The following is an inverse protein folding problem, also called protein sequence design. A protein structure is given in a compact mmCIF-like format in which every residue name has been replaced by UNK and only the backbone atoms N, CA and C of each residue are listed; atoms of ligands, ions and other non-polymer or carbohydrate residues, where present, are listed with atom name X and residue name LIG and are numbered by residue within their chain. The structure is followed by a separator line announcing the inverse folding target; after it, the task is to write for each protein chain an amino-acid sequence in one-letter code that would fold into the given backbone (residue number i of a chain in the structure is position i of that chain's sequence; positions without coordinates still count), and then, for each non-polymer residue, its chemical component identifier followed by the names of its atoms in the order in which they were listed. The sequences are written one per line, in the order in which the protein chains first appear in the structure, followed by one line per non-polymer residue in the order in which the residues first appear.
data_IF_373557401913
#
_entry.id   IF_373557401913
#
_cell.length_a   1.000
_cell.length_b   1.000
_cell.length_c   1.000
_cell.angle_alpha   90.00
_cell.angle_beta   90.00
_cell.angle_gamma   90.00
#
_symmetry.space_group_name_H-M   'P 1'
#
loop_
_entity.id
_entity.type
_entity.pdbx_description
1 polymer ?
#
# COMPACT_ATOMS: atom_id res chain seq x y z
N UNK A 1 23.97 -30.62 11.41
CA UNK A 1 23.19 -29.92 10.41
C UNK A 1 22.41 -30.64 9.60
N UNK A 2 21.20 -29.63 9.86
CA UNK A 2 19.63 -30.12 9.18
C UNK A 2 19.65 -29.32 7.76
N UNK A 3 19.60 -30.77 6.42
CA UNK A 3 19.74 -30.73 5.32
C UNK A 3 17.81 -30.27 4.98
N UNK A 4 16.79 -29.42 4.87
CA UNK A 4 15.94 -29.52 4.36
C UNK A 4 15.67 -29.79 2.62
N UNK A 5 15.68 -30.35 2.13
CA UNK A 5 14.95 -30.41 0.75
C UNK A 5 13.89 -29.92 0.59
N UNK A 6 13.71 -29.12 -0.35
CA UNK A 6 12.23 -28.56 -0.62
C UNK A 6 11.94 -29.03 -2.36
N UNK A 7 11.22 -29.82 -2.60
CA UNK A 7 10.88 -30.34 -4.15
C UNK A 7 9.73 -28.87 -4.56
N UNK A 8 10.05 -27.89 -5.34
CA UNK A 8 9.12 -27.11 -5.62
C UNK A 8 8.87 -27.45 -6.88
N UNK A 9 7.16 -27.71 -7.51
CA UNK A 9 7.03 -28.09 -9.11
C UNK A 9 7.08 -26.66 -9.52
N UNK A 10 7.52 -26.54 -11.14
CA UNK A 10 7.51 -25.47 -11.93
C UNK A 10 6.11 -25.45 -12.08
N UNK A 11 5.17 -26.27 -12.04
CA UNK A 11 4.14 -26.04 -12.14
C UNK A 11 3.26 -25.33 -11.29
N UNK A 12 3.58 -25.60 -9.92
CA UNK A 12 3.10 -24.54 -8.85
C UNK A 12 3.57 -22.94 -8.68
N UNK A 13 5.15 -23.08 -9.44
CA UNK A 13 5.23 -21.67 -9.51
C UNK A 13 4.77 -20.65 -10.78
N UNK A 14 4.02 -21.39 -11.72
CA UNK A 14 3.65 -20.94 -12.98
C UNK A 14 2.03 -20.73 -12.62
N UNK A 15 1.53 -21.22 -11.69
CA UNK A 15 0.16 -21.41 -11.46
C UNK A 15 -0.08 -20.33 -10.00
N UNK A 16 0.81 -20.05 -9.41
CA UNK A 16 0.76 -18.95 -8.62
C UNK A 16 0.70 -17.59 -9.18
N UNK A 17 1.77 -17.72 -9.90
CA UNK A 17 1.98 -16.63 -10.99
C UNK A 17 1.49 -16.07 -11.71
N UNK A 18 0.41 -17.07 -12.36
CA UNK A 18 -1.07 -16.27 -13.27
C UNK A 18 -2.16 -16.19 -12.20
N UNK A 19 -2.26 -16.62 -10.98
CA UNK A 19 -2.71 -16.61 -10.05
C UNK A 19 -2.85 -14.88 -9.68
N UNK A 20 -1.78 -14.20 -9.12
CA UNK A 20 -1.47 -13.42 -8.95
C UNK A 20 -1.80 -12.08 -10.51
N UNK A 21 -1.32 -12.27 -11.49
CA UNK A 21 -1.82 -12.05 -12.70
C UNK A 21 -2.62 -11.59 -12.43
N UNK A 22 -3.43 -12.71 -12.66
CA UNK A 22 -5.21 -12.62 -12.95
C UNK A 22 -5.68 -11.58 -11.69
N UNK A 23 -5.06 -11.52 -10.58
CA UNK A 23 -5.83 -10.97 -9.24
C UNK A 23 -5.56 -9.03 -9.79
N UNK A 24 -3.99 -8.79 -10.34
CA UNK A 24 -3.56 -7.52 -10.65
C UNK A 24 -4.33 -7.12 -11.79
N UNK A 25 -4.62 -8.05 -12.69
CA UNK A 25 -5.44 -7.47 -14.06
C UNK A 25 -7.15 -7.26 -13.03
N UNK A 26 -7.59 -7.61 -12.40
CA UNK A 26 -8.59 -7.23 -11.74
C UNK A 26 -8.92 -6.46 -10.95
N UNK A 27 -7.34 -6.20 -10.56
CA UNK A 27 -7.34 -4.70 -9.76
C UNK A 27 -6.78 -3.49 -10.46
N UNK A 28 -6.77 -3.56 -12.16
CA UNK A 28 -6.76 -2.39 -12.97
C UNK A 28 -4.98 -2.36 -12.98
N UNK A 29 -4.62 -3.23 -12.73
CA UNK A 29 -2.89 -3.24 -12.59
C UNK A 29 -2.32 -2.12 -11.67
N UNK A 30 -2.46 -1.93 -10.29
CA UNK A 30 -2.28 -0.71 -9.28
C UNK A 30 -0.56 -0.51 -9.61
N UNK A 31 -0.54 0.54 -9.52
CA UNK A 31 1.03 1.10 -9.74
C UNK A 31 1.69 1.31 -8.48
N UNK A 32 2.49 0.74 -7.62
CA UNK A 32 3.36 0.61 -6.51
C UNK A 32 4.47 1.90 -6.39
N UNK A 33 4.39 2.63 -4.96
CA UNK A 33 5.67 3.40 -5.17
C UNK A 33 6.34 2.84 -3.52
N UNK A 34 7.74 2.82 -3.90
CA UNK A 34 8.82 2.73 -2.27
C UNK A 34 9.51 3.91 -1.95
N UNK A 35 9.28 3.91 -0.50
CA UNK A 35 9.27 5.25 0.31
C UNK A 35 10.73 4.53 1.02
N UNK A 36 11.43 4.29 1.28
CA UNK A 36 12.37 4.03 2.85
C UNK A 36 13.38 5.22 3.02
N UNK A 37 13.67 5.26 4.06
CA UNK A 37 14.52 5.70 5.12
C UNK A 37 15.56 4.89 5.67
N UNK A 38 17.17 4.91 4.92
CA UNK A 38 18.10 4.26 5.17
C UNK A 38 18.94 4.32 5.75
N UNK A 39 19.41 3.70 7.12
CA UNK A 39 21.02 3.98 7.98
C UNK A 39 21.52 2.79 8.03
N UNK A 40 23.12 3.09 7.61
CA UNK A 40 23.93 1.93 8.25
C UNK A 40 25.14 2.58 8.70
N UNK A 41 25.46 2.00 10.08
CA UNK A 41 26.37 2.30 11.09
C UNK A 41 25.70 3.38 11.59
N UNK A 42 27.05 4.54 11.53
CA UNK A 42 26.72 6.23 12.57
C UNK A 42 26.48 6.57 11.28
N UNK A 43 26.23 6.29 9.95
CA UNK A 43 26.12 7.28 9.00
C UNK A 43 24.89 7.94 9.32
N UNK A 44 24.38 9.49 8.91
CA UNK A 44 23.62 10.05 9.42
C UNK A 44 22.45 9.20 8.11
N UNK A 45 21.27 9.02 8.69
CA UNK A 45 20.03 8.62 7.93
C UNK A 45 19.95 9.45 6.78
N UNK A 46 19.87 9.28 5.84
CA UNK A 46 20.07 10.19 4.40
C UNK A 46 18.74 9.82 3.25
N UNK A 47 17.88 10.79 3.09
CA UNK A 47 17.07 10.54 1.75
C UNK A 47 18.20 10.86 1.01
N UNK A 48 18.28 10.00 0.24
CA UNK A 48 19.41 9.59 -1.03
C UNK A 48 18.78 10.43 -1.70
N UNK A 49 19.26 11.49 -2.86
CA UNK A 49 19.10 11.37 -4.33
C UNK A 49 19.00 9.63 -5.48
N UNK A 50 19.30 8.89 -5.24
CA UNK A 50 19.13 7.13 -5.70
C UNK A 50 18.60 6.53 -5.04
N UNK A 51 18.35 5.43 -5.63
CA UNK A 51 17.24 4.39 -5.02
C UNK A 51 18.40 3.51 -3.53
N UNK A 52 17.84 3.43 -2.63
CA UNK A 52 17.92 2.75 -1.51
C UNK A 52 18.76 0.58 -1.57
N UNK A 53 19.24 0.20 -0.70
CA UNK A 53 19.39 -1.00 -1.23
C UNK A 53 17.72 -1.81 -0.70
N UNK A 54 17.34 -1.56 0.62
CA UNK A 54 16.15 -1.66 0.83
C UNK A 54 14.73 -1.16 -0.10
N UNK A 55 14.73 -0.08 -0.93
CA UNK A 55 13.89 -0.06 -1.92
C UNK A 55 14.50 -0.62 -2.97
N UNK A 56 15.16 -0.86 -3.23
CA UNK A 56 15.86 -2.07 -4.44
C UNK A 56 15.48 -3.23 -4.50
N UNK A 57 15.77 -3.75 -3.52
CA UNK A 57 14.96 -5.69 -2.60
C UNK A 57 13.83 -5.27 -3.09
N UNK A 58 12.92 -4.50 -2.36
CA UNK A 58 11.50 -4.61 -2.68
C UNK A 58 10.95 -4.45 -3.82
N UNK A 59 11.24 -3.55 -5.13
CA UNK A 59 10.82 -3.39 -6.20
C UNK A 59 11.48 -4.55 -6.72
N UNK A 60 12.40 -5.23 -6.80
CA UNK A 60 13.12 -6.02 -7.38
C UNK A 60 11.87 -7.75 -7.00
N UNK A 61 11.67 -7.81 -5.85
CA UNK A 61 10.82 -8.96 -5.18
C UNK A 61 9.22 -8.61 -6.11
N UNK A 62 8.98 -7.59 -5.92
CA UNK A 62 7.01 -7.15 -6.21
C UNK A 62 7.12 -7.62 -8.06
N UNK A 63 8.19 -6.68 -8.57
CA UNK A 63 8.22 -6.82 -9.88
C UNK A 63 8.70 -8.34 -10.75
N UNK A 64 9.25 -9.34 -9.94
CA UNK A 64 8.98 -10.58 -10.06
C UNK A 64 7.91 -11.61 -9.88
N UNK A 65 7.06 -10.86 -9.37
CA UNK A 65 5.37 -10.90 -8.95
C UNK A 65 4.33 -10.42 -10.00
N UNK A 66 4.81 -9.43 -11.00
CA UNK A 66 4.58 -8.83 -11.84
C UNK A 66 3.71 -7.42 -11.43
N UNK A 67 4.42 -7.00 -10.60
CA UNK A 67 3.55 -5.97 -10.10
C UNK A 67 4.54 -4.06 -10.17
N UNK A 68 3.38 -3.45 -10.83
CA UNK A 68 4.41 -2.47 -11.43
C UNK A 68 4.97 -1.34 -10.99
N UNK A 69 6.03 -0.32 -11.11
CA UNK A 69 6.25 1.01 -10.32
C UNK A 69 6.20 1.91 -10.55
N UNK A 70 5.84 2.85 -10.71
CA UNK A 70 6.07 4.77 -10.75
C UNK A 70 7.73 4.95 -11.35
N UNK A 71 8.05 5.77 -11.62
CA UNK A 71 9.70 6.16 -11.64
C UNK A 71 10.11 6.66 -10.79
N UNK A 72 10.53 5.90 -9.90
CA UNK A 72 11.69 6.10 -8.44
C UNK A 72 12.58 7.34 -8.88
N UNK A 73 12.88 7.34 -9.43
CA UNK A 73 13.78 8.20 -10.01
C UNK A 73 13.33 9.18 -9.94
N UNK A 74 12.28 9.88 -10.52
CA UNK A 74 11.60 11.22 -10.94
C UNK A 74 10.94 11.64 -9.18
N UNK A 75 10.62 10.56 -8.49
CA UNK A 75 9.92 10.74 -7.11
C UNK A 75 10.75 11.04 -6.35
N UNK A 76 12.11 10.31 -6.39
CA UNK A 76 13.10 10.91 -5.21
C UNK A 76 14.00 12.13 -5.87
N UNK A 77 13.87 12.84 -6.95
CA UNK A 77 14.28 13.81 -7.12
C UNK A 77 13.13 15.30 -6.76
N UNK A 78 11.94 14.94 -6.82
CA UNK A 78 11.38 16.19 -6.98
C UNK A 78 10.33 15.83 -5.24
N UNK A 79 10.10 14.90 -4.57
CA UNK A 79 9.42 14.62 -3.47
C UNK A 79 9.85 15.78 -2.46
N UNK A 80 9.15 16.20 -1.74
CA UNK A 80 9.07 16.98 -0.86
C UNK A 80 10.09 16.38 0.86
N UNK A 81 10.92 16.64 0.95
CA UNK A 81 11.58 15.60 2.30
C UNK A 81 10.87 15.44 3.34
N UNK A 82 10.62 16.74 3.92
CA UNK A 82 9.46 16.56 5.65
C UNK A 82 8.28 15.94 5.10
N UNK A 83 7.60 16.02 3.65
CA UNK A 83 6.66 15.10 3.81
C UNK A 83 6.76 13.50 3.61
N UNK A 84 7.89 13.10 3.01
CA UNK A 84 8.19 12.16 3.03
C UNK A 84 8.60 11.23 4.53
N UNK A 85 9.29 12.41 5.35
CA UNK A 85 9.31 12.08 6.80
C UNK A 85 8.36 12.22 7.58
N UNK A 86 7.36 13.04 7.57
CA UNK A 86 5.86 12.93 8.38
C UNK A 86 5.32 11.58 7.63
N UNK A 87 5.03 11.40 6.54
CA UNK A 87 4.46 9.53 6.03
C UNK A 87 5.53 8.17 6.47
N UNK A 88 7.01 7.94 6.90
CA UNK A 88 7.80 7.52 7.34
C UNK A 88 7.35 7.23 8.58
N UNK A 89 7.23 8.66 9.48
CA UNK A 89 6.85 8.33 10.92
C UNK A 89 5.64 8.16 10.98
N UNK A 90 4.68 7.56 10.29
CA UNK A 90 3.28 7.23 10.91
C UNK A 90 2.19 7.50 9.92
N UNK A 91 2.29 9.04 9.31
CA UNK A 91 1.70 9.60 8.66
C UNK A 91 0.42 9.38 7.71
N UNK A 92 -0.23 8.37 7.69
CA UNK A 92 -0.65 7.92 6.50
C UNK A 92 -1.47 9.15 5.49
N UNK A 93 -2.00 10.17 5.74
CA UNK A 93 -2.55 10.88 5.25
C UNK A 93 -1.21 11.73 3.83
N UNK A 94 -0.02 12.17 4.85
CA UNK A 94 0.97 12.16 3.79
C UNK A 94 1.78 11.27 3.05
N UNK A 95 1.48 9.98 3.64
CA UNK A 95 1.52 8.64 2.21
C UNK A 95 0.78 8.86 1.25
N UNK A 96 -0.79 8.78 1.84
CA UNK A 96 -1.65 8.94 0.67
C UNK A 96 -0.86 10.25 -0.46
N UNK A 97 -1.18 11.32 0.14
CA UNK A 97 -0.98 12.88 -0.84
C UNK A 97 0.05 12.53 -1.94
N UNK A 98 1.26 12.18 -1.17
CA UNK A 98 2.60 11.76 -2.10
C UNK A 98 2.45 10.35 -2.96
N UNK A 99 1.37 9.41 -2.50
CA UNK A 99 1.18 8.60 -3.65
C UNK A 99 0.55 8.85 -4.72
N UNK A 100 -1.36 9.85 -4.19
CA UNK A 100 -1.76 10.58 -5.23
C UNK A 100 -0.65 11.76 -6.40
N UNK A 101 0.72 12.17 -5.94
CA UNK A 101 1.15 13.60 -6.47
C UNK A 101 1.68 12.95 -8.08
N UNK A 102 2.40 11.18 -7.71
CA UNK A 102 3.51 10.25 -7.87
C UNK A 102 2.12 9.23 -9.12
N UNK A 103 0.71 9.39 -9.28
CA UNK A 103 0.14 8.57 -9.29
C UNK A 103 0.08 6.85 -9.51
N UNK A 104 0.71 6.51 -8.31
CA UNK A 104 0.92 5.58 -7.73
C UNK A 104 -0.49 4.97 -6.94
N UNK A 105 -1.15 4.04 -6.76
CA UNK A 105 -2.11 3.89 -6.12
C UNK A 105 -2.01 2.77 -5.11
N UNK A 106 -0.62 2.46 -4.37
CA UNK A 106 0.08 1.63 -2.98
C UNK A 106 0.94 2.84 -3.10
N UNK A 107 1.17 2.85 -2.03
CA UNK A 107 2.70 3.74 -1.44
C UNK A 107 3.47 2.47 -0.20
N UNK A 108 4.41 1.84 -0.17
CA UNK A 108 5.10 1.18 0.50
C UNK A 108 6.07 1.88 1.13
N UNK A 109 6.22 2.20 2.46
CA UNK A 109 6.92 3.08 3.41
C UNK A 109 7.67 2.34 4.67
N UNK A 110 8.92 3.17 5.13
CA UNK A 110 9.39 2.67 6.22
C UNK A 110 10.45 3.03 6.46
N UNK A 111 11.14 2.37 7.38
CA UNK A 111 12.71 2.35 7.88
C UNK A 111 13.83 1.00 7.70
N UNK A 112 15.15 1.35 7.36
CA UNK A 112 15.97 0.23 7.10
C UNK A 112 16.73 0.63 8.23
N UNK A 113 17.50 0.44 8.89
CA UNK A 113 18.71 0.36 9.74
C UNK A 113 19.92 -0.91 9.92
N UNK A 114 20.51 -1.01 9.75
CA UNK A 114 21.80 -1.79 9.77
C UNK A 114 23.15 -1.77 10.79
N UNK A 115 22.99 -2.22 11.68
CA UNK A 115 24.47 -2.13 12.63
C UNK A 115 25.12 -3.15 12.84
N UNK A 116 26.69 -2.99 13.44
CA UNK A 116 27.20 -4.14 14.12
C UNK A 116 26.06 -4.30 15.36
N UNK A 117 26.53 -5.86 16.12
CA UNK A 117 25.95 -6.23 16.94
C UNK A 117 26.84 -6.82 17.23
N UNK A 118 27.59 -6.74 18.59
CA UNK A 118 28.50 -7.23 19.15
C UNK A 118 30.04 -6.80 19.22
N UNK A 119 31.19 -7.69 19.67
CA UNK A 119 32.17 -7.75 19.67
C UNK A 119 32.70 -9.22 18.08
N UNK A 120 33.16 -8.93 17.50
CA UNK A 120 33.71 -10.00 16.18
C UNK A 120 33.17 -11.12 16.76
N UNK A 121 33.32 -11.98 15.42
CA UNK A 121 33.30 -13.44 15.52
C UNK A 121 34.02 -14.18 16.12
N UNK A 122 34.54 -14.76 17.66
CA UNK A 122 35.43 -15.22 18.06
C UNK A 122 36.45 -16.12 17.40
N UNK A 123 37.86 -15.66 17.33
CA UNK A 123 39.10 -16.34 16.43
C UNK A 123 38.52 -15.94 14.63
N UNK A 124 37.66 -14.98 14.09
CA UNK A 124 37.91 -14.49 12.97
C UNK A 124 37.80 -12.64 13.49
N UNK A 125 38.00 -12.26 11.76
CA UNK A 125 37.76 -10.57 11.81
C UNK A 125 36.91 -10.09 11.67
N UNK A 126 35.76 -11.20 11.26
CA UNK A 126 34.14 -11.05 10.71
C UNK A 126 33.48 -10.29 11.76
N UNK A 127 32.77 -9.55 11.45
CA UNK A 127 31.96 -8.27 12.63
C UNK A 127 30.16 -8.84 12.16
N UNK A 128 29.44 -9.49 12.97
CA UNK A 128 28.54 -9.63 13.03
C UNK A 128 27.65 -8.30 12.78
N UNK A 129 26.94 -8.46 11.62
CA UNK A 129 25.87 -7.02 11.08
C UNK A 129 24.43 -7.30 11.16
N UNK A 130 23.78 -6.68 11.69
CA UNK A 130 22.34 -6.71 11.82
C UNK A 130 21.31 -5.71 11.39
N UNK A 131 20.70 -5.93 10.22
CA UNK A 131 20.00 -4.93 9.72
C UNK A 131 18.28 -5.11 10.14
N UNK A 132 17.84 -4.07 10.49
CA UNK A 132 15.87 -4.29 11.09
C UNK A 132 15.03 -3.58 10.30
N UNK A 133 14.30 -3.95 9.62
CA UNK A 133 13.76 -2.97 8.42
C UNK A 133 12.01 -3.31 8.80
N UNK A 134 11.55 -1.99 9.24
CA UNK A 134 9.71 -2.15 8.97
C UNK A 134 9.22 -1.76 8.23
N UNK A 135 8.18 -1.92 7.33
CA UNK A 135 6.88 -1.35 6.64
C UNK A 135 6.03 -1.25 6.41
N UNK A 136 5.12 -0.44 5.50
CA UNK A 136 3.35 -0.56 5.44
C UNK A 136 3.67 -0.01 4.43
N UNK A 137 2.16 -1.21 3.52
CA UNK A 137 1.97 -0.73 2.32
C UNK A 137 0.24 -0.10 2.43
N UNK A 138 0.25 1.24 1.86
CA UNK A 138 -0.70 2.33 2.26
C UNK A 138 -1.79 2.43 0.64
N UNK A 139 -2.96 2.44 0.96
CA UNK A 139 -3.68 2.53 -0.41
C UNK A 139 -3.92 4.04 -0.72
N UNK A 140 -3.66 4.92 -1.77
CA UNK A 140 -3.29 6.17 -1.79
C UNK A 140 -4.86 6.89 -1.97
N UNK A 141 -5.67 6.89 -2.24
CA UNK A 141 -6.75 6.95 -2.38
C UNK A 141 -8.22 7.07 -0.97
N UNK A 142 -7.41 6.24 0.21
CA UNK A 142 -8.57 6.25 1.45
C UNK A 142 -7.46 6.70 2.30
N UNK A 143 -6.28 6.06 2.29
CA UNK A 143 -5.30 6.12 3.50
C UNK A 143 -4.82 4.55 4.18
N UNK A 144 -5.55 3.54 3.27
CA UNK A 144 -5.80 2.60 4.37
C UNK A 144 -4.27 1.79 4.34
N UNK A 145 -4.39 0.86 5.20
CA UNK A 145 -3.08 0.40 5.35
C UNK A 145 -3.71 -1.05 4.95
N UNK A 146 -3.01 -2.09 3.70
CA UNK A 146 -3.44 -3.23 3.35
C UNK A 146 -2.08 -3.81 3.67
N UNK A 147 -0.98 -3.66 4.70
CA UNK A 147 -0.30 -4.68 4.98
C UNK A 147 0.95 -4.07 5.73
N UNK A 148 1.37 -4.39 6.52
CA UNK A 148 2.33 -3.70 7.56
C UNK A 148 3.98 -5.47 8.08
N UNK A 149 4.70 -5.00 7.42
CA UNK A 149 6.14 -5.80 8.08
C UNK A 149 6.95 -5.46 8.63
N UNK A 150 7.74 -6.70 9.84
CA UNK A 150 8.82 -6.26 10.48
C UNK A 150 9.98 -7.72 10.09
N UNK A 151 11.02 -7.10 9.37
CA UNK A 151 11.81 -7.96 9.01
C UNK A 151 13.30 -7.83 9.85
N UNK A 152 14.42 -8.88 9.50
CA UNK A 152 15.70 -8.75 10.15
C UNK A 152 16.65 -9.87 9.50
N UNK A 153 17.46 -9.31 8.80
CA UNK A 153 18.41 -9.58 8.34
C UNK A 153 19.95 -9.63 9.03
N UNK A 154 20.33 -10.77 8.74
CA UNK A 154 21.80 -11.14 9.77
C UNK A 154 23.07 -11.42 9.16
N UNK A 155 24.25 -10.92 8.34
CA UNK A 155 25.18 -11.23 7.90
C UNK A 155 26.38 -11.01 9.16
N UNK A 156 27.97 -11.85 8.45
CA UNK A 156 28.81 -11.63 8.89
C UNK A 156 29.54 -11.12 7.69
N UNK A 157 30.16 -10.05 8.05
CA UNK A 157 31.35 -9.43 6.98
C UNK A 157 32.29 -8.50 7.47
N UNK A 158 33.46 -7.93 7.11
CA UNK A 158 34.57 -7.68 7.43
C UNK A 158 34.15 -6.15 7.17
N UNK A 159 33.60 -6.02 6.73
CA UNK A 159 33.68 -4.32 6.10
C UNK A 159 31.55 -4.11 6.67
N UNK A 160 31.94 -3.00 7.19
CA UNK A 160 30.50 -2.31 7.94
C UNK A 160 29.69 -2.32 6.76
N UNK A 161 29.73 -1.61 6.31
CA UNK A 161 29.28 -0.42 5.32
C UNK A 161 28.76 -1.25 4.37
N UNK A 162 29.44 -2.29 3.22
CA UNK A 162 29.10 -3.46 2.37
C UNK A 162 28.17 -4.72 3.80
N UNK A 163 28.87 -4.80 4.41
CA UNK A 163 27.60 -5.79 5.18
C UNK A 163 26.42 -5.45 5.38
N UNK A 164 26.37 -4.31 6.15
CA UNK A 164 25.25 -3.02 6.04
C UNK A 164 23.98 -3.57 4.90
N UNK A 165 24.91 -3.13 4.24
CA UNK A 165 23.99 -3.16 2.51
C UNK A 165 23.28 -4.75 2.40
N UNK A 166 24.30 -5.40 2.10
CA UNK A 166 23.70 -7.30 2.49
C UNK A 166 23.12 -7.12 3.31
N UNK A 167 22.75 -6.61 4.68
CA UNK A 167 22.15 -7.27 5.54
C UNK A 167 20.86 -6.63 5.48
N UNK A 168 20.91 -5.90 4.77
CA UNK A 168 19.24 -4.85 4.62
C UNK A 168 18.16 -5.53 3.49
N UNK A 169 19.14 -5.79 1.98
CA UNK A 169 19.04 -6.49 1.01
C UNK A 169 18.41 -7.58 1.45
N UNK A 170 18.86 -8.62 2.23
CA UNK A 170 18.54 -9.62 2.97
C UNK A 170 17.14 -9.78 3.45
N UNK A 171 17.03 -8.43 4.39
CA UNK A 171 15.78 -8.19 5.17
C UNK A 171 14.83 -7.87 4.41
N UNK A 172 15.25 -6.86 3.29
CA UNK A 172 14.32 -6.32 2.36
C UNK A 172 13.50 -7.03 1.31
N UNK A 173 14.36 -8.43 0.44
CA UNK A 173 13.87 -9.87 0.08
C UNK A 173 12.53 -10.17 1.36
N UNK A 174 13.28 -10.22 2.32
CA UNK A 174 12.06 -10.89 3.15
C UNK A 174 10.38 -10.25 3.31
N UNK A 175 10.76 -8.59 3.92
CA UNK A 175 9.75 -8.20 4.13
C UNK A 175 8.91 -7.56 2.66
N UNK A 176 9.65 -7.58 1.64
CA UNK A 176 8.96 -7.63 0.11
C UNK A 176 7.92 -8.87 0.21
N UNK A 177 8.50 -10.17 0.31
CA UNK A 177 7.64 -11.30 0.72
C UNK A 177 6.12 -11.09 1.46
N UNK A 178 6.76 -10.86 2.71
CA UNK A 178 5.92 -10.60 3.68
C UNK A 178 4.61 -9.34 3.34
N UNK A 179 4.93 -8.34 2.78
CA UNK A 179 4.26 -7.88 2.51
C UNK A 179 3.10 -8.32 1.29
N UNK A 180 3.74 -8.47 0.18
CA UNK A 180 2.92 -9.39 -1.49
C UNK A 180 2.43 -9.86 -0.99
N UNK A 181 2.33 -10.95 -0.03
CA UNK A 181 1.15 -12.06 0.66
C UNK A 181 0.25 -11.33 1.25
N UNK A 182 0.38 -10.74 2.44
CA UNK A 182 -0.76 -9.92 2.86
C UNK A 182 -1.42 -9.09 1.94
N UNK A 183 -1.14 -8.11 0.90
CA UNK A 183 -1.42 -7.34 -0.38
C UNK A 183 -2.51 -8.55 -1.14
N UNK A 184 -1.96 -9.54 -1.34
CA UNK A 184 -2.30 -10.62 -1.99
C UNK A 184 -3.65 -11.26 -1.38
N UNK A 185 -3.67 -11.64 -0.09
CA UNK A 185 -4.53 -12.31 0.60
C UNK A 185 -5.76 -10.82 0.80
N UNK A 186 -5.52 -9.91 1.62
CA UNK A 186 -6.55 -8.72 1.22
C UNK A 186 -7.13 -8.47 -0.24
N UNK A 187 -6.35 -8.46 -1.31
CA UNK A 187 -7.33 -8.10 -2.28
C UNK A 187 -7.95 -9.19 -2.90
N UNK A 188 -7.33 -11.19 -2.93
CA UNK A 188 -8.10 -11.84 -2.90
C UNK A 188 -9.44 -11.91 -2.15
N UNK A 189 -9.63 -11.63 -1.05
CA UNK A 189 -10.51 -11.83 -0.23
C UNK A 189 -11.55 -10.23 -0.81
N UNK A 190 -11.08 -9.43 -1.41
CA UNK A 190 -12.12 -7.91 -2.20
C UNK A 190 -12.64 -8.78 -3.17
N UNK A 191 -11.81 -9.23 -4.21
CA UNK A 191 -12.52 -9.75 -5.41
C UNK A 191 -13.21 -11.22 -5.29
N UNK A 192 -12.89 -11.69 -3.64
CA UNK A 192 -14.00 -13.23 -3.72
C UNK A 192 -15.40 -12.81 -3.25
N UNK A 193 -15.78 -11.05 -3.27
CA UNK A 193 -17.62 -10.66 -2.94
C UNK A 193 -17.48 -9.66 -1.79
N UNK A 194 -16.86 -9.31 -1.19
CA UNK A 194 -16.32 -7.60 -0.34
C UNK A 194 -15.84 -6.78 -0.74
N UNK A 195 -15.24 -5.78 -1.61
CA UNK A 195 -14.73 -4.46 -1.83
C UNK A 195 -16.07 -3.39 -0.80
N UNK A 196 -14.63 -2.93 -0.19
CA UNK A 196 -15.10 -1.09 0.54
C UNK A 196 -14.79 -0.20 -0.41
N UNK A 197 -15.97 0.57 -1.25
CA UNK A 197 -15.85 1.54 -1.60
C UNK A 197 -16.23 2.96 -0.63
N UNK A 198 -15.24 3.81 -0.51
CA UNK A 198 -15.49 5.07 -0.03
C UNK A 198 -16.28 6.00 -0.45
N UNK A 199 -17.50 6.59 0.13
CA UNK A 199 -18.20 7.88 -0.40
C UNK A 199 -17.96 9.13 0.57
N UNK A 200 -17.67 9.80 0.33
CA UNK A 200 -16.89 11.62 0.82
C UNK A 200 -18.33 11.93 -0.01
N UNK A 201 -19.50 12.64 0.69
CA UNK A 201 -20.75 13.53 0.59
C UNK A 201 -20.59 14.55 0.65
N UNK A 202 -20.32 15.35 0.25
CA UNK A 202 -20.71 16.93 0.22
C UNK A 202 -21.78 18.07 0.23
N UNK A 203 -22.47 19.01 0.79
CA UNK A 203 -23.63 19.26 0.83
C UNK A 203 -24.77 19.01 1.04
N UNK A 204 -24.61 18.06 1.70
CA UNK A 204 -25.46 16.77 2.49
C UNK A 204 -25.79 17.52 3.49
N UNK A 205 -27.51 17.46 4.33
CA UNK A 205 -27.84 17.49 5.18
C UNK A 205 -28.22 16.32 6.04
N UNK A 206 -28.94 16.41 6.98
CA UNK A 206 -28.81 14.71 7.81
C UNK A 206 -30.27 13.74 7.20
N UNK A 207 -30.97 14.65 7.12
CA UNK A 207 -32.44 14.23 6.12
C UNK A 207 -32.03 13.40 4.88
N UNK A 208 -31.18 14.50 4.24
CA UNK A 208 -31.42 14.00 2.75
C UNK A 208 -29.93 13.18 2.86
N UNK A 209 -29.25 12.64 3.69
CA UNK A 209 -28.71 11.74 3.78
C UNK A 209 -28.78 10.12 4.48
N UNK A 210 -30.12 10.39 5.09
CA UNK A 210 -31.15 9.13 5.12
C UNK A 210 -31.57 8.53 4.27
N UNK A 211 -32.04 9.67 3.14
CA UNK A 211 -32.81 9.24 1.79
C UNK A 211 -31.62 8.51 0.85
N UNK A 212 -30.63 9.20 0.89
CA UNK A 212 -29.47 9.18 0.12
C UNK A 212 -28.90 7.64 0.93
N UNK A 213 -28.33 7.20 1.89
CA UNK A 213 -28.57 5.63 2.10
C UNK A 213 -29.54 4.62 2.14
N UNK A 214 -31.18 5.02 2.45
CA UNK A 214 -31.73 4.15 1.49
C UNK A 214 -32.05 4.04 0.17
N UNK A 215 -31.85 5.01 -0.31
CA UNK A 215 -31.78 4.81 -2.29
C UNK A 215 -30.64 4.01 -2.25
N UNK A 216 -29.33 4.16 -2.00
CA UNK A 216 -28.73 3.07 -2.05
C UNK A 216 -28.31 1.85 -1.84
N UNK A 217 -28.97 1.47 -0.57
CA UNK A 217 -28.97 0.24 0.24
C UNK A 217 -30.07 -0.66 -0.75
N UNK A 218 -31.04 0.16 -1.56
CA UNK A 218 -32.35 -0.71 -2.07
C UNK A 218 -32.55 -0.74 -3.56
N UNK A 219 -31.64 0.54 -3.94
CA UNK A 219 -31.68 0.43 -5.24
C UNK A 219 -30.38 0.77 -5.94
N UNK A 220 -29.30 0.80 -5.32
CA UNK A 220 -27.71 0.35 -6.13
C UNK A 220 -27.24 -1.08 -6.10
N UNK A 221 -27.18 -1.57 -6.99
CA UNK A 221 -26.69 -3.09 -7.55
C UNK A 221 -25.36 -3.43 -6.52
N UNK A 222 -25.39 -4.53 -5.96
CA UNK A 222 -24.22 -5.12 -5.32
C UNK A 222 -24.08 -4.77 -3.87
N UNK A 223 -24.41 -3.59 -3.25
CA UNK A 223 -24.63 -2.93 -1.74
C UNK A 223 -24.59 -4.00 -0.94
N UNK A 224 -24.55 -4.29 -0.17
CA UNK A 224 -24.35 -5.39 1.25
C UNK A 224 -24.65 -4.72 2.26
N UNK A 225 -23.97 -4.06 2.58
CA UNK A 225 -23.98 -2.95 4.10
C UNK A 225 -23.05 -1.30 3.93
N UNK A 226 -23.97 -0.59 4.94
CA UNK A 226 -23.42 1.03 4.72
C UNK A 226 -22.87 1.18 6.00
N UNK A 227 -21.65 1.89 5.99
CA UNK A 227 -21.17 2.00 7.14
C UNK A 227 -20.50 4.00 7.85
N UNK A 228 -21.70 4.51 8.16
CA UNK A 228 -21.59 5.66 8.29
C UNK A 228 -20.23 5.80 9.34
N UNK A 229 -19.25 6.72 8.86
CA UNK A 229 -17.86 6.45 9.31
C UNK A 229 -18.10 8.10 10.71
N UNK A 230 -18.54 9.60 9.36
CA UNK A 230 -18.55 10.72 9.96
C UNK A 230 -20.05 10.98 9.04
N UNK A 231 -20.36 12.37 9.94
CA UNK A 231 -21.03 13.22 9.73
C UNK A 231 -20.82 14.43 10.44
N UNK A 232 -20.13 15.53 9.47
CA UNK A 232 -20.29 17.21 10.58
C UNK A 232 -20.16 18.26 8.58
N UNK A 233 -20.31 19.50 9.14
CA UNK A 233 -20.34 20.31 8.36
C UNK A 233 -20.43 20.09 7.12
N UNK A 234 -22.44 19.82 6.99
CA UNK A 234 -22.32 19.16 5.95
C UNK A 234 -22.12 18.05 4.68
N UNK A 235 -21.01 17.15 5.80
CA UNK A 235 -20.05 16.43 5.35
C UNK A 235 -20.41 14.94 5.82
N UNK A 236 -20.78 13.93 4.81
CA UNK A 236 -20.60 12.72 5.16
C UNK A 236 -19.19 11.45 4.67
N UNK A 237 -19.17 10.56 5.33
CA UNK A 237 -18.56 9.40 4.92
C UNK A 237 -19.34 8.67 5.53
N UNK A 238 -19.03 7.39 4.54
CA UNK A 238 -20.17 6.12 4.32
C UNK A 238 -18.95 5.29 3.72
N UNK A 239 -18.77 4.29 3.94
CA UNK A 239 -18.17 3.02 3.60
C UNK A 239 -19.40 2.06 3.61
N UNK A 240 -19.08 1.61 1.87
CA UNK A 240 -20.06 0.74 0.92
C UNK A 240 -19.16 -0.23 0.81
N UNK A 241 -19.85 -1.71 1.43
CA UNK A 241 -19.74 -2.99 0.92
C UNK A 241 -20.23 -3.19 0.03
N UNK A 242 -19.28 -3.64 -1.20
CA UNK A 242 -20.13 -4.27 -2.60
C UNK A 242 -19.65 -5.29 -3.36
N UNK A 243 -20.40 -5.82 -3.68
CA UNK A 243 -19.78 -6.77 -4.76
C UNK A 243 -19.43 -6.17 -6.21
N UNK A 244 -19.58 -5.00 -6.46
CA UNK A 244 -19.66 -4.12 -7.97
C UNK A 244 -18.21 -2.71 -7.77
N UNK A 245 -17.48 -2.80 -8.74
CA UNK A 245 -16.65 -1.91 -8.47
C UNK A 245 -17.23 -0.25 -8.45
N UNK A 246 -16.02 0.38 -7.89
CA UNK A 246 -16.24 1.77 -7.64
C UNK A 246 -16.76 2.57 -8.87
N UNK A 247 -16.77 2.46 -10.21
CA UNK A 247 -17.06 2.95 -10.93
C UNK A 247 -17.92 2.62 -11.56
N UNK A 248 -18.35 1.28 -11.59
CA UNK A 248 -19.98 0.45 -11.80
C UNK A 248 -21.10 1.61 -10.83
N UNK A 249 -20.77 1.50 -9.80
CA UNK A 249 -21.14 2.12 -8.52
C UNK A 249 -21.58 3.83 -8.84
N UNK A 250 -20.50 4.72 -8.98
CA UNK A 250 -20.78 5.91 -9.73
C UNK A 250 -21.29 6.24 -10.71
N UNK A 251 -21.48 5.52 -11.59
CA UNK A 251 -22.26 5.52 -12.91
C UNK A 251 -23.69 5.10 -12.84
N UNK A 252 -24.08 4.17 -11.82
CA UNK A 252 -25.33 3.96 -11.51
C UNK A 252 -25.94 5.33 -10.23
N UNK A 253 -25.05 5.67 -9.36
CA UNK A 253 -25.69 6.75 -8.73
C UNK A 253 -25.40 7.76 -9.47
N UNK A 254 -25.08 8.36 -10.70
CA UNK A 254 -25.28 9.30 -11.47
C UNK A 254 -26.45 9.10 -12.24
N UNK A 255 -27.14 8.55 -12.59
CA UNK A 255 -28.63 7.82 -13.07
C UNK A 255 -29.56 8.03 -12.16
N UNK A 256 -29.27 7.67 -10.62
CA UNK A 256 -30.58 8.11 -9.92
C UNK A 256 -31.29 8.97 -9.50
N UNK A 257 -32.42 9.00 -9.31
CA UNK A 257 -33.62 10.12 -9.21
C UNK A 257 -33.51 9.97 -7.85
N UNK A 258 -32.91 11.12 -6.93
CA UNK A 258 -33.14 10.79 -5.39
C UNK A 258 -34.57 11.94 -5.52
N UNK A 259 -35.19 12.32 -6.07
CA UNK A 259 -36.59 13.22 -5.36
C UNK A 259 -36.36 14.82 -5.22
N UNK A 260 -36.24 14.61 -4.32
CA UNK A 260 -35.74 16.44 -3.55
C UNK A 260 -34.25 16.62 -3.77
N UNK A 261 -33.04 16.18 -4.22
CA UNK A 261 -31.81 16.42 -4.78
C UNK A 261 -31.39 15.63 -5.81
N UNK A 262 -30.26 16.45 -6.30
CA UNK A 262 -29.15 15.83 -7.62
C UNK A 262 -27.74 15.23 -6.76
N UNK A 263 -27.24 14.34 -7.14
CA UNK A 263 -26.34 14.15 -6.92
C UNK A 263 -24.85 14.33 -8.35
N UNK A 264 -23.80 14.81 -8.23
CA UNK A 264 -22.88 15.19 -9.10
C UNK A 264 -21.69 14.16 -8.80
N UNK A 265 -20.92 13.45 -9.36
CA UNK A 265 -19.55 12.72 -9.01
C UNK A 265 -18.35 13.54 -9.47
N UNK A 266 -18.03 14.09 -8.13
CA UNK A 266 -16.85 14.95 -8.23
C UNK A 266 -15.70 14.72 -8.08
N UNK A 267 -15.36 13.28 -8.02
CA UNK A 267 -14.00 12.58 -7.74
C UNK A 267 -14.39 11.09 -7.79
N UNK A 268 -13.55 10.59 -8.51
CA UNK A 268 -13.75 9.14 -8.63
C UNK A 268 -12.18 7.86 -8.30
N UNK A 269 -11.87 7.15 -7.79
CA UNK A 269 -10.63 6.51 -7.79
C UNK A 269 -11.36 4.83 -7.16
N UNK A 270 -10.15 3.93 -7.66
CA UNK A 270 -10.80 2.65 -7.06
C UNK A 270 -11.88 2.16 -6.25
N UNK A 271 -11.30 2.90 -5.08
CA UNK A 271 -12.36 2.56 -3.54
C UNK A 271 -12.47 3.84 -3.55
N UNK A 272 -13.03 4.45 -4.08
CA UNK A 272 -13.34 6.26 -3.50
C UNK A 272 -14.13 6.76 -4.51
N UNK A 273 -15.49 7.20 -3.60
CA UNK A 273 -16.62 8.30 -4.75
C UNK A 273 -16.25 9.53 -3.99
N UNK A 274 -15.99 10.74 -4.40
CA UNK A 274 -16.20 11.80 -3.84
C UNK A 274 -17.67 12.55 -4.90
N UNK A 275 -19.00 13.08 -4.35
CA UNK A 275 -20.11 12.94 -4.18
C UNK A 275 -20.14 14.59 -3.57
N UNK A 276 -21.30 15.48 -4.87
CA UNK A 276 -21.82 16.86 -4.53
C UNK A 276 -23.27 17.02 -4.66
N UNK A 277 -24.00 16.98 -3.80
CA UNK A 277 -25.40 16.99 -3.23
C UNK A 277 -25.86 18.29 -3.79
N UNK A 278 -26.82 18.14 -5.18
CA UNK A 278 -26.65 19.54 -5.39
C UNK A 278 -28.31 20.08 -5.12
N UNK A 279 -29.02 21.00 -4.38
CA UNK A 279 -30.39 20.75 -3.69
C UNK A 279 -31.43 21.08 -5.03
#
# INVERSE_FOLDING_TARGET
KVTIKADVSIGDIKNDLNAIGLLLERKNKPRMMVIMNEKIGSAESGFSAGLSESEIAIIQKFTEKGFNFVDQATVKKNIERNKALQAIAGDNSSAAAIGLEYGAEVVIIGNAAAKITGKGIQGTELKSIHASLTARAVKTDTGEILATASEKGVIAHLDETAGGSFAIKKAGEKIASSLINQIIDKWSGEIGGQSTVQLIITGINFVNLNKFKSVIQTQVRGVQKLHQRSFAAWVAVIDVETRTSAQAMAEELAMKNFEIFKVEIIGLSANKIDIKVIP
#
